data_IF_302717720735
#
_entry.id   IF_302717720735
#
_cell.length_a   1.000
_cell.length_b   1.000
_cell.length_c   1.000
_cell.angle_alpha   90.00
_cell.angle_beta   90.00
_cell.angle_gamma   90.00
#
_symmetry.space_group_name_H-M   'P 1'
#
loop_
_entity.id
_entity.type
_entity.pdbx_description
1 polymer ?
#
# COMPACT_ATOMS: atom_id res chain seq x y z
N UNK A 1 43.01 -2.76 14.39
CA UNK A 1 42.52 -1.52 13.19
C UNK A 1 41.34 -2.83 12.67
N UNK A 2 40.08 -1.93 12.77
CA UNK A 2 39.03 -2.07 11.52
C UNK A 2 38.60 -1.49 10.24
N UNK A 3 38.62 -2.52 9.28
CA UNK A 3 38.16 -1.73 7.73
C UNK A 3 36.19 -1.72 7.55
N UNK A 4 36.04 -1.36 6.99
CA UNK A 4 34.57 -0.99 6.32
C UNK A 4 34.39 -0.63 4.88
N UNK A 5 33.92 -2.18 4.43
CA UNK A 5 33.57 -2.04 2.94
C UNK A 5 32.29 -2.39 2.58
N UNK A 6 31.98 -2.45 1.30
CA UNK A 6 30.67 -3.08 1.08
C UNK A 6 31.11 -4.07 0.16
N UNK A 7 29.66 -4.86 -0.11
CA UNK A 7 29.48 -6.00 -0.43
C UNK A 7 30.24 -6.00 -2.30
N UNK A 8 30.95 -6.85 -2.58
CA UNK A 8 31.92 -6.61 -3.95
C UNK A 8 30.62 -7.65 -4.99
N UNK A 9 29.75 -8.57 -4.56
CA UNK A 9 28.55 -8.57 -5.38
C UNK A 9 27.21 -8.06 -5.21
N UNK A 10 26.32 -8.37 -6.47
CA UNK A 10 24.51 -7.93 -6.24
C UNK A 10 24.24 -8.53 -5.10
N UNK A 11 23.57 -7.98 -4.47
CA UNK A 11 22.45 -7.54 -3.38
C UNK A 11 22.95 -7.48 -2.29
N UNK A 12 22.75 -6.66 -1.48
CA UNK A 12 23.18 -5.61 -0.41
C UNK A 12 23.48 -6.76 0.55
N UNK A 13 22.01 -7.28 1.34
CA UNK A 13 21.95 -8.59 2.47
C UNK A 13 22.64 -9.71 1.89
N UNK A 14 22.35 -10.38 0.23
CA UNK A 14 22.53 -11.74 0.23
C UNK A 14 21.03 -12.36 -0.06
N UNK A 15 21.07 -13.23 -1.08
CA UNK A 15 20.30 -14.35 -1.27
C UNK A 15 20.93 -15.48 -1.34
N UNK A 16 20.10 -16.86 -1.00
CA UNK A 16 20.38 -18.21 -1.71
C UNK A 16 20.04 -18.23 -2.82
N UNK A 17 21.10 -18.81 -3.46
CA UNK A 17 20.85 -19.29 -5.09
C UNK A 17 20.35 -20.46 -5.28
N UNK A 18 20.38 -20.96 -6.01
CA UNK A 18 19.82 -22.69 -5.97
C UNK A 18 20.70 -23.69 -5.89
N UNK A 19 21.87 -23.33 -6.52
CA UNK A 19 23.12 -24.14 -6.03
C UNK A 19 23.33 -24.11 -4.46
N UNK A 20 22.68 -23.10 -3.83
CA UNK A 20 23.09 -23.54 -2.51
C UNK A 20 24.02 -22.41 -1.72
N UNK A 21 24.57 -21.93 -2.82
CA UNK A 21 25.94 -20.48 -2.28
C UNK A 21 24.99 -19.52 -1.92
N UNK A 22 25.59 -18.69 -1.76
CA UNK A 22 25.33 -17.12 -1.13
C UNK A 22 25.44 -15.93 -1.84
N UNK A 23 24.82 -14.85 -2.58
CA UNK A 23 25.79 -13.81 -2.50
C UNK A 23 25.36 -12.38 -1.78
N UNK A 24 26.02 -11.66 -1.73
CA UNK A 24 26.01 -10.15 -1.30
C UNK A 24 27.12 -10.43 0.55
N UNK A 25 26.77 -9.36 1.24
CA UNK A 25 27.02 -9.70 2.83
C UNK A 25 27.19 -11.20 3.65
N UNK A 26 26.38 -12.04 2.99
CA UNK A 26 26.00 -13.08 3.78
C UNK A 26 26.91 -14.39 3.04
N UNK A 27 27.26 -14.31 1.88
CA UNK A 27 28.24 -14.59 0.63
C UNK A 27 29.59 -14.23 1.50
N UNK A 28 29.96 -12.83 1.85
CA UNK A 28 31.23 -12.71 2.31
C UNK A 28 31.30 -13.04 3.56
N UNK A 29 30.97 -13.41 4.54
CA UNK A 29 30.78 -14.05 5.57
C UNK A 29 30.90 -15.24 5.61
N UNK A 30 30.12 -16.11 4.63
CA UNK A 30 30.47 -17.56 4.55
C UNK A 30 31.62 -17.72 3.53
N UNK A 31 32.70 -16.90 2.96
CA UNK A 31 33.76 -16.90 2.76
C UNK A 31 34.78 -16.49 2.70
N UNK A 32 34.61 -16.14 4.23
CA UNK A 32 35.68 -15.39 5.33
C UNK A 32 36.09 -14.01 4.61
N UNK A 33 35.31 -13.31 3.59
CA UNK A 33 36.06 -11.97 2.98
C UNK A 33 35.82 -11.11 4.21
N UNK A 34 34.63 -11.32 5.12
CA UNK A 34 33.88 -10.40 5.71
C UNK A 34 34.05 -10.93 7.16
N UNK A 35 34.43 -10.73 8.21
CA UNK A 35 34.31 -11.14 9.74
C UNK A 35 32.90 -10.34 10.31
N UNK A 36 32.64 -9.18 9.95
CA UNK A 36 31.35 -9.32 10.38
C UNK A 36 30.13 -8.24 9.90
N UNK A 37 29.01 -8.46 9.61
CA UNK A 37 27.99 -7.92 8.49
C UNK A 37 27.53 -6.79 9.97
N UNK A 38 26.37 -5.46 8.50
CA UNK A 38 25.99 -4.60 9.35
C UNK A 38 24.37 -5.46 9.96
N UNK A 39 23.88 -4.83 10.36
CA UNK A 39 22.60 -4.86 11.36
C UNK A 39 21.64 -5.69 9.75
N UNK A 40 21.25 -6.81 10.18
CA UNK A 40 20.15 -7.88 8.90
C UNK A 40 18.93 -8.03 9.53
N UNK A 41 17.59 -8.60 9.06
CA UNK A 41 17.02 -9.48 9.30
C UNK A 41 17.16 -10.41 9.25
N UNK A 42 17.18 -11.16 10.92
CA UNK A 42 16.98 -12.65 10.56
C UNK A 42 16.09 -13.53 9.79
N UNK A 43 16.20 -14.53 9.07
CA UNK A 43 15.31 -15.35 8.43
C UNK A 43 15.96 -16.62 8.59
N UNK A 44 14.92 -17.51 8.49
CA UNK A 44 15.16 -19.10 8.02
C UNK A 44 16.15 -19.54 7.44
N UNK A 45 16.18 -18.91 6.19
CA UNK A 45 17.74 -19.64 5.31
C UNK A 45 18.73 -19.24 5.84
N UNK A 46 18.90 -17.90 5.93
CA UNK A 46 20.39 -17.52 6.64
C UNK A 46 20.63 -17.74 7.84
N UNK A 47 19.82 -17.91 9.09
CA UNK A 47 20.05 -18.35 10.06
C UNK A 47 21.03 -19.86 10.46
N UNK A 48 20.44 -20.40 9.27
CA UNK A 48 20.83 -22.05 9.39
C UNK A 48 22.37 -21.64 8.70
N UNK A 49 23.25 -20.66 7.81
CA UNK A 49 24.02 -20.91 7.15
C UNK A 49 25.13 -19.86 7.79
N UNK A 50 24.68 -18.65 9.09
CA UNK A 50 25.28 -17.32 10.01
C UNK A 50 24.95 -17.68 11.07
N UNK A 51 25.67 -17.27 12.07
CA UNK A 51 25.18 -17.00 13.24
C UNK A 51 24.89 -15.38 13.25
N UNK A 52 23.68 -15.10 14.03
CA UNK A 52 23.00 -13.74 14.71
C UNK A 52 23.15 -13.30 16.38
N UNK A 53 23.65 -12.16 16.78
CA UNK A 53 23.47 -12.03 17.88
C UNK A 53 22.25 -12.09 18.42
N UNK A 54 21.91 -11.07 19.93
CA UNK A 54 20.75 -10.83 20.31
C UNK A 54 20.26 -9.86 19.28
N UNK A 55 18.95 -9.85 19.57
CA UNK A 55 18.12 -9.04 18.35
C UNK A 55 17.98 -7.52 19.08
N UNK A 56 19.01 -6.65 18.31
CA UNK A 56 18.97 -5.21 18.57
C UNK A 56 17.68 -4.46 19.11
N UNK A 57 16.50 -4.90 18.06
CA UNK A 57 15.22 -4.45 18.23
C UNK A 57 14.37 -5.47 17.69
N UNK A 58 12.82 -5.47 17.71
CA UNK A 58 11.25 -6.14 16.65
C UNK A 58 11.47 -5.57 15.29
N UNK A 59 11.78 -5.80 14.49
CA UNK A 59 11.14 -5.47 13.20
C UNK A 59 9.69 -5.70 13.49
N UNK A 60 8.86 -4.77 12.91
CA UNK A 60 7.29 -4.70 12.82
C UNK A 60 7.00 -4.48 11.20
N UNK A 61 5.84 -5.66 10.65
CA UNK A 61 6.10 -5.16 9.51
C UNK A 61 4.21 -4.33 9.70
N UNK A 62 4.12 -3.40 8.83
CA UNK A 62 3.18 -2.88 8.23
C UNK A 62 2.84 -2.25 7.11
N UNK A 63 1.74 -2.47 6.48
CA UNK A 63 0.91 -2.61 4.81
C UNK A 63 1.03 -0.53 5.01
N UNK A 64 1.86 0.14 4.37
CA UNK A 64 1.61 1.57 4.00
C UNK A 64 0.86 1.75 2.49
N UNK A 65 -0.09 2.16 2.56
CA UNK A 65 -0.75 2.77 0.97
C UNK A 65 -0.91 4.61 1.61
N UNK A 66 -1.12 5.17 0.11
CA UNK A 66 -1.60 6.64 0.20
C UNK A 66 -2.25 6.65 0.49
N UNK A 67 -2.92 7.84 1.61
CA UNK A 67 -3.78 8.69 2.28
C UNK A 67 -4.88 8.75 1.00
N UNK A 68 -5.96 8.28 0.81
CA UNK A 68 -6.63 8.78 -0.60
C UNK A 68 -7.60 10.53 -0.19
N UNK A 69 -6.77 11.35 -1.00
CA UNK A 69 -7.41 12.96 -1.32
C UNK A 69 -8.62 12.73 -2.08
N UNK A 70 -9.78 12.94 -0.74
CA UNK A 70 -11.29 12.83 -1.40
C UNK A 70 -11.51 14.03 -2.58
N UNK A 71 -11.81 14.05 -3.53
CA UNK A 71 -12.26 15.16 -4.25
C UNK A 71 -13.46 15.83 -3.93
N UNK A 72 -13.82 16.94 -4.24
CA UNK A 72 -15.42 17.40 -3.66
C UNK A 72 -16.36 16.73 -5.12
N UNK A 73 -17.33 15.96 -4.63
CA UNK A 73 -18.10 15.33 -5.76
C UNK A 73 -19.43 16.05 -5.76
N UNK A 74 -19.76 17.17 -6.13
CA UNK A 74 -20.79 17.66 -6.41
C UNK A 74 -22.05 17.16 -6.74
N UNK A 75 -21.66 15.93 -7.61
CA UNK A 75 -22.95 15.11 -7.96
C UNK A 75 -23.00 14.04 -6.83
N UNK A 76 -22.62 13.72 -5.82
CA UNK A 76 -22.82 12.75 -4.34
C UNK A 76 -24.82 13.05 -4.46
N UNK A 77 -24.52 14.37 -4.20
CA UNK A 77 -26.49 14.43 -4.30
C UNK A 77 -27.22 13.46 -5.18
N UNK A 78 -27.10 13.42 -6.45
CA UNK A 78 -27.99 13.26 -7.13
C UNK A 78 -27.55 11.51 -7.78
N UNK A 79 -26.53 10.84 -7.43
CA UNK A 79 -26.27 9.35 -7.50
C UNK A 79 -27.18 8.51 -7.16
N UNK A 80 -27.50 8.70 -5.65
CA UNK A 80 -28.36 7.76 -5.12
C UNK A 80 -29.31 7.26 -6.08
N UNK A 81 -30.16 8.47 -6.51
CA UNK A 81 -31.59 8.02 -7.24
C UNK A 81 -31.30 8.22 -8.55
N UNK A 82 -32.05 7.03 -9.39
CA UNK A 82 -32.14 7.49 -10.25
C UNK A 82 -32.88 8.36 -11.10
N UNK A 83 -32.35 8.27 -12.59
CA UNK A 83 -33.31 8.95 -13.48
C UNK A 83 -34.13 9.78 -13.65
N UNK A 84 -34.98 8.06 -13.29
CA UNK A 84 -36.32 8.56 -13.75
C UNK A 84 -37.14 9.08 -12.30
N UNK A 85 -36.91 8.85 -11.06
CA UNK A 85 -36.92 9.04 -9.73
C UNK A 85 -37.03 11.07 -10.43
N UNK A 86 -35.98 11.50 -10.83
CA UNK A 86 -35.87 12.95 -11.03
C UNK A 86 -36.87 13.18 -11.80
N UNK A 87 -36.91 12.29 -13.21
CA UNK A 87 -37.93 13.07 -14.06
C UNK A 87 -39.53 12.82 -13.19
N UNK A 88 -39.82 11.77 -12.47
CA UNK A 88 -40.95 11.59 -11.39
C UNK A 88 -41.48 13.01 -11.02
N UNK A 89 -40.33 13.72 -10.03
CA UNK A 89 -40.31 14.92 -9.25
C UNK A 89 -40.71 15.82 -10.46
N UNK A 90 -39.73 16.07 -10.73
CA UNK A 90 -40.23 16.99 -12.09
C UNK A 90 -41.56 17.30 -12.52
N UNK A 91 -42.18 16.04 -12.96
CA UNK A 91 -43.37 15.89 -14.05
C UNK A 91 -44.31 15.92 -12.50
N UNK A 92 -44.11 15.66 -11.59
CA UNK A 92 -45.18 15.82 -10.55
C UNK A 92 -45.49 17.30 -9.87
N UNK A 93 -44.01 17.90 -9.91
CA UNK A 93 -43.99 19.53 -10.01
C UNK A 93 -44.75 20.14 -10.72
N UNK A 94 -44.78 19.76 -11.91
CA UNK A 94 -45.84 20.59 -13.52
C UNK A 94 -47.23 20.14 -13.38
N UNK A 95 -47.63 19.18 -12.84
CA UNK A 95 -48.45 18.78 -13.00
C UNK A 95 -49.30 20.01 -11.50
N UNK A 96 -48.58 19.77 -11.04
CA UNK A 96 -49.25 20.15 -9.73
C UNK A 96 -49.57 22.17 -9.68
N UNK A 97 -48.06 22.71 -10.22
CA UNK A 97 -48.35 23.62 -11.10
C UNK A 97 -49.59 23.87 -12.12
N UNK A 98 -49.58 23.02 -12.47
CA UNK A 98 -50.83 23.53 -13.78
C UNK A 98 -52.44 23.08 -13.35
N UNK A 99 -52.25 22.39 -12.25
CA UNK A 99 -53.66 22.09 -11.48
C UNK A 99 -53.58 23.39 -10.88
N UNK A 100 -53.32 23.63 -9.79
CA UNK A 100 -53.09 24.97 -9.22
C UNK A 100 -53.16 26.44 -10.16
N UNK A 101 -52.87 26.30 -11.05
CA UNK A 101 -52.95 27.47 -11.86
C UNK A 101 -54.31 27.91 -12.84
N UNK A 102 -55.18 26.64 -13.55
CA UNK A 102 -56.22 26.27 -13.58
C UNK A 102 -57.14 26.34 -12.62
N UNK A 103 -57.18 26.06 -11.06
CA UNK A 103 -58.21 26.36 -10.25
C UNK A 103 -58.01 27.92 -10.16
N UNK A 104 -56.73 28.95 -10.26
CA UNK A 104 -57.11 30.06 -9.95
C UNK A 104 -57.62 30.56 -11.11
N UNK A 105 -57.31 30.26 -12.41
CA UNK A 105 -58.09 30.78 -13.62
C UNK A 105 -59.35 30.70 -13.32
N UNK A 106 -60.52 29.99 -12.42
CA UNK A 106 -61.52 29.71 -12.22
C UNK A 106 -62.64 30.03 -11.41
N UNK A 107 -61.52 30.41 -10.38
CA UNK A 107 -61.90 31.11 -9.27
C UNK A 107 -62.20 32.59 -9.69
#
# INVERSE_FOLDING_TARGET
SYRLFGPQDKGYYGKKLLNGTWTGMVGELIHGIADMGTPMSASADNYQDIDFSEPLFIEGFAAAYKRPVPEPDFAGFVKPMSPYSWLLIFMSSLIILIVTGVIFRIY
#
